data_IF_968082709410
#
_entry.id   IF_968082709410
#
_cell.length_a   1.000
_cell.length_b   1.000
_cell.length_c   1.000
_cell.angle_alpha   90.00
_cell.angle_beta   90.00
_cell.angle_gamma   90.00
#
_symmetry.space_group_name_H-M   'P 1'
#
loop_
_entity.id
_entity.type
_entity.pdbx_description
1 polymer ?
#
# COMPACT_ATOMS: atom_id res chain seq x y z
N UNK A 1 2.62 -6.59 5.42
CA UNK A 1 3.09 -7.16 4.27
C UNK A 1 2.30 -7.06 2.99
N UNK A 2 1.45 -7.08 3.16
CA UNK A 2 0.30 -7.90 2.10
C UNK A 2 -0.03 -6.74 1.46
N UNK A 3 -0.27 -5.80 1.77
CA UNK A 3 -0.43 -3.82 1.42
C UNK A 3 0.54 -3.15 0.52
N UNK A 4 2.49 -3.59 1.13
CA UNK A 4 2.84 -3.28 0.02
C UNK A 4 3.01 -4.18 -1.20
N UNK A 5 3.44 -5.15 -0.81
CA UNK A 5 3.35 -6.26 -1.93
C UNK A 5 2.26 -5.65 -3.13
N UNK A 6 0.65 -5.97 -2.82
CA UNK A 6 -0.14 -5.18 -3.86
C UNK A 6 -0.03 -3.87 -4.43
N UNK A 7 0.49 -2.97 -3.59
CA UNK A 7 0.65 -1.54 -3.64
C UNK A 7 1.75 -1.77 -4.86
N UNK A 8 2.91 -2.59 -5.24
CA UNK A 8 4.29 -2.51 -5.84
C UNK A 8 3.99 -3.17 -6.87
N UNK A 9 2.44 -4.05 -7.44
CA UNK A 9 1.98 -4.60 -8.03
C UNK A 9 0.65 -3.65 -8.98
N UNK A 10 0.58 -2.33 -8.65
CA UNK A 10 0.02 -1.13 -9.13
C UNK A 10 -2.14 -1.41 -8.73
N UNK A 11 -1.74 -2.03 -7.84
CA UNK A 11 -3.43 -2.72 -7.06
C UNK A 11 -3.69 -2.14 -5.50
N UNK A 12 -3.52 -0.78 -6.00
CA UNK A 12 -3.82 0.52 -4.83
C UNK A 12 -5.22 0.13 -4.27
N UNK A 13 -6.16 -0.33 -4.68
CA UNK A 13 -7.58 -0.97 -3.88
C UNK A 13 -7.15 -2.02 -3.12
N UNK A 14 -6.43 -3.24 -3.46
CA UNK A 14 -6.83 -4.26 -2.46
C UNK A 14 -5.26 -3.57 -1.53
N UNK A 15 -4.26 -2.93 -1.60
CA UNK A 15 -3.59 -2.60 -1.23
C UNK A 15 -3.98 -1.63 0.13
N UNK A 16 -5.15 -0.68 0.15
CA UNK A 16 -5.89 -0.08 0.55
C UNK A 16 -6.89 -1.05 1.96
N UNK A 17 -7.32 -1.61 1.36
CA UNK A 17 -7.83 -3.12 2.24
C UNK A 17 -6.57 -3.46 3.35
N UNK A 18 -5.73 -4.10 3.05
CA UNK A 18 -4.62 -4.64 3.68
C UNK A 18 -3.98 -3.30 5.01
N UNK A 19 -4.39 -1.67 4.56
CA UNK A 19 -3.44 -0.82 5.36
C UNK A 19 -4.57 -0.48 6.20
N UNK A 20 -5.75 -0.43 6.11
CA UNK A 20 -6.73 -0.78 6.96
C UNK A 20 -6.55 -1.59 8.52
N UNK A 21 -6.92 -2.65 7.90
CA UNK A 21 -6.84 -4.35 8.51
C UNK A 21 -5.52 -4.00 8.98
N UNK A 22 -4.31 -4.04 8.95
CA UNK A 22 -3.21 -3.92 9.91
C UNK A 22 -3.37 -2.13 10.54
N UNK A 23 -3.51 -1.22 10.06
CA UNK A 23 -4.17 -0.26 11.38
C UNK A 23 -5.07 -0.67 12.36
N UNK A 24 -6.07 -1.55 12.51
CA UNK A 24 -6.85 -1.79 13.31
C UNK A 24 -6.15 -3.38 14.28
N UNK A 25 -4.60 -3.47 14.16
CA UNK A 25 -4.01 -4.27 14.85
C UNK A 25 -2.70 -3.86 15.58
N UNK A 26 -2.56 -2.54 14.99
CA UNK A 26 -1.16 -1.96 15.49
C UNK A 26 -1.08 -0.77 14.69
N UNK A 27 -1.77 0.43 15.00
CA UNK A 27 -1.92 1.67 14.65
C UNK A 27 -0.62 2.29 14.31
N UNK A 28 0.75 2.13 15.87
CA UNK A 28 1.66 2.49 15.28
C UNK A 28 2.49 1.59 14.48
N UNK A 29 2.32 0.75 13.56
CA UNK A 29 2.93 -0.02 12.45
C UNK A 29 3.51 1.24 11.94
N UNK A 30 4.78 1.56 11.30
CA UNK A 30 4.98 2.55 10.89
C UNK A 30 5.64 2.21 9.10
N UNK A 31 4.93 1.17 9.01
CA UNK A 31 4.90 0.43 7.15
C UNK A 31 3.55 1.09 7.02
N UNK A 32 2.49 0.92 7.86
CA UNK A 32 1.00 1.43 7.49
C UNK A 32 0.95 2.93 6.96
N UNK A 33 1.89 3.69 8.04
CA UNK A 33 1.90 5.50 7.61
C UNK A 33 2.75 5.46 5.85
N UNK A 34 3.57 4.63 5.91
CA UNK A 34 4.36 4.60 4.70
C UNK A 34 3.34 4.40 3.61
N UNK A 35 2.70 3.11 3.63
CA UNK A 35 1.93 2.91 2.48
C UNK A 35 0.61 3.83 2.61
N UNK A 36 0.05 4.29 3.45
CA UNK A 36 -1.35 5.31 3.49
C UNK A 36 -0.73 6.45 2.46
N UNK A 37 0.47 6.97 3.23
CA UNK A 37 0.87 8.26 2.44
C UNK A 37 1.31 8.16 1.35
N UNK A 38 1.55 6.59 0.22
CA UNK A 38 1.82 6.99 -1.49
C UNK A 38 0.13 6.58 -1.73
N UNK A 39 -0.89 6.23 -1.30
CA UNK A 39 -1.97 5.80 -1.55
C UNK A 39 -2.57 7.19 -1.59
N UNK A 40 -2.73 7.70 -0.52
CA UNK A 40 -3.15 8.99 -0.47
C UNK A 40 -2.95 10.05 -1.91
N UNK A 41 -1.73 9.74 -2.12
CA UNK A 41 -1.11 10.56 -2.66
C UNK A 41 -1.40 10.01 -4.57
N UNK A 42 -2.02 9.03 -4.73
CA UNK A 42 -2.13 8.48 -5.92
C UNK A 42 -1.01 7.91 -6.43
N UNK A 43 0.38 7.57 -5.50
CA UNK A 43 1.89 7.29 -6.20
C UNK A 43 1.61 6.04 -6.13
N UNK A 44 2.36 5.73 -7.41
CA UNK A 44 2.40 4.17 -8.06
C UNK A 44 3.92 4.26 -8.53
N UNK A 45 4.49 3.23 -8.01
CA UNK A 45 6.17 2.74 -8.82
C UNK A 45 5.97 2.87 -10.34
N UNK A 46 7.14 3.50 -10.95
CA UNK A 46 6.76 2.85 -12.32
C UNK A 46 7.08 1.66 -12.81
N UNK A 47 7.86 0.25 -12.07
CA UNK A 47 8.00 -0.37 -12.29
C UNK A 47 6.38 -1.16 -12.64
N UNK A 48 5.75 -0.44 -11.61
CA UNK A 48 3.89 -1.29 -11.94
C UNK A 48 3.23 -0.89 -13.04
N UNK A 49 3.89 -0.10 -13.99
CA UNK A 49 3.53 0.54 -15.55
C UNK A 49 4.35 -0.53 -16.34
N UNK A 50 5.43 -0.83 -15.86
CA UNK A 50 6.28 -1.62 -17.11
C UNK A 50 6.05 -2.97 -17.33
N UNK A 51 5.19 -3.86 -15.96
CA UNK A 51 4.55 -5.14 -16.46
C UNK A 51 3.69 -5.35 -17.05
N UNK A 52 4.62 -5.55 -18.67
CA UNK A 52 4.38 -6.25 -19.32
C UNK A 52 4.92 -7.38 -19.97
#
# INVERSE_FOLDING_TARGET
MLAWLNWALGRSSVAHRFVVAAAEIDDEYGLVEIISTMLDRGFLPEWAFDAR
#
